data_IF_577127458126
#
_entry.id   IF_577127458126
#
_cell.length_a   1.000
_cell.length_b   1.000
_cell.length_c   1.000
_cell.angle_alpha   90.00
_cell.angle_beta   90.00
_cell.angle_gamma   90.00
#
_symmetry.space_group_name_H-M   'P 1'
#
loop_
_entity.id
_entity.type
_entity.pdbx_description
1 polymer ?
#
# COMPACT_ATOMS: atom_id res chain seq x y z
N UNK A 1 0.97 -47.43 -62.81
CA UNK A 1 2.14 -46.93 -62.35
C UNK A 1 3.19 -45.35 -63.18
N UNK A 2 3.67 -44.33 -61.97
CA UNK A 2 4.03 -44.53 -60.62
C UNK A 2 4.11 -42.92 -60.44
N UNK A 3 3.87 -43.10 -58.64
CA UNK A 3 5.24 -41.29 -57.87
C UNK A 3 4.74 -40.30 -57.74
N UNK A 4 4.52 -39.36 -56.69
CA UNK A 4 5.05 -38.42 -55.68
C UNK A 4 5.78 -36.98 -55.77
N UNK A 5 5.20 -36.23 -55.39
CA UNK A 5 5.26 -36.23 -53.44
C UNK A 5 5.63 -34.82 -53.37
N UNK A 6 5.08 -34.13 -52.41
CA UNK A 6 5.85 -32.67 -51.66
C UNK A 6 5.50 -31.25 -52.34
N UNK A 7 5.14 -30.67 -51.41
CA UNK A 7 5.49 -29.14 -50.41
C UNK A 7 4.65 -28.33 -49.68
N UNK A 8 4.14 -28.91 -48.43
CA UNK A 8 3.95 -28.02 -47.76
C UNK A 8 4.70 -26.42 -48.09
N UNK A 9 4.51 -25.24 -47.52
CA UNK A 9 4.58 -24.32 -47.17
C UNK A 9 3.86 -23.27 -46.06
N UNK A 10 3.51 -23.33 -45.10
CA UNK A 10 3.52 -22.44 -44.38
C UNK A 10 4.21 -21.86 -44.13
N UNK A 11 3.98 -20.17 -42.93
CA UNK A 11 4.98 -19.64 -42.10
C UNK A 11 4.87 -18.09 -43.12
N UNK A 12 4.90 -16.85 -43.24
CA UNK A 12 4.71 -16.29 -41.55
C UNK A 12 4.24 -14.73 -41.29
N UNK A 13 3.38 -13.99 -40.85
CA UNK A 13 3.65 -13.44 -39.48
C UNK A 13 2.70 -13.17 -38.54
N UNK A 14 2.63 -13.98 -37.37
CA UNK A 14 2.65 -13.91 -36.27
C UNK A 14 2.21 -12.89 -35.47
N UNK A 15 0.83 -11.97 -35.53
CA UNK A 15 0.78 -10.79 -34.58
C UNK A 15 1.09 -11.19 -33.07
N UNK A 16 2.41 -10.91 -32.40
CA UNK A 16 2.89 -10.94 -31.52
C UNK A 16 1.80 -10.54 -30.34
N UNK A 17 0.56 -10.75 -29.93
CA UNK A 17 -0.19 -10.36 -28.75
C UNK A 17 0.33 -10.65 -27.39
N UNK A 18 1.09 -9.19 -27.28
CA UNK A 18 1.67 -9.95 -25.77
C UNK A 18 0.79 -10.04 -24.11
N UNK A 19 0.77 -11.34 -23.36
CA UNK A 19 0.13 -11.31 -22.41
C UNK A 19 -0.60 -9.97 -21.84
N UNK A 20 -2.21 -9.87 -21.49
CA UNK A 20 -2.56 -8.88 -20.73
C UNK A 20 -2.13 -8.69 -19.71
N UNK A 21 -1.78 -9.92 -18.34
CA UNK A 21 -1.23 -9.94 -17.63
C UNK A 21 0.40 -8.48 -17.33
N UNK A 22 1.21 -8.76 -18.46
CA UNK A 22 2.32 -8.01 -18.37
C UNK A 22 2.39 -6.75 -18.62
N UNK A 23 0.77 -6.45 -19.35
CA UNK A 23 0.59 -4.88 -19.74
C UNK A 23 -0.30 -4.30 -18.34
N UNK A 24 -0.36 -4.88 -17.29
CA UNK A 24 -1.08 -4.90 -16.23
C UNK A 24 0.07 -4.54 -14.84
N UNK A 25 0.86 -5.31 -14.57
CA UNK A 25 1.98 -5.05 -13.99
C UNK A 25 3.16 -3.73 -14.50
N UNK A 26 3.07 -3.29 -16.00
CA UNK A 26 3.63 -2.53 -16.43
C UNK A 26 2.72 -1.33 -16.40
N UNK A 27 1.38 -1.28 -16.13
CA UNK A 27 1.08 0.40 -16.13
C UNK A 27 0.93 0.33 -14.54
N UNK A 28 1.07 -0.58 -13.69
CA UNK A 28 0.89 -0.17 -12.14
C UNK A 28 2.46 0.76 -11.83
N UNK A 29 3.37 -0.40 -12.20
CA UNK A 29 4.74 0.30 -12.07
C UNK A 29 5.06 1.55 -12.79
N UNK A 30 4.24 2.01 -14.32
CA UNK A 30 4.28 3.40 -14.47
C UNK A 30 3.89 3.93 -13.45
N UNK A 31 2.33 4.11 -12.83
CA UNK A 31 1.92 4.48 -12.17
C UNK A 31 1.97 5.38 -10.33
N UNK A 32 3.05 3.82 -9.58
CA UNK A 32 3.67 4.77 -8.92
C UNK A 32 5.55 5.43 -9.15
N UNK A 33 5.77 5.14 -10.32
CA UNK A 33 6.79 5.81 -10.52
C UNK A 33 6.81 7.29 -10.53
N UNK A 34 5.42 7.70 -10.82
CA UNK A 34 5.18 9.02 -10.88
C UNK A 34 4.91 9.77 -9.73
N UNK A 35 4.51 8.91 -8.26
CA UNK A 35 4.59 9.71 -7.23
C UNK A 35 5.87 9.98 -6.53
N UNK A 36 6.10 11.46 -6.37
CA UNK A 36 7.21 11.64 -5.57
C UNK A 36 7.99 11.20 -4.72
N UNK A 37 8.95 10.63 -4.02
CA UNK A 37 9.35 10.42 -2.87
C UNK A 37 9.17 11.54 -1.52
N UNK A 38 8.82 11.14 -0.72
CA UNK A 38 8.93 11.49 0.66
C UNK A 38 10.24 12.29 0.57
N UNK A 39 10.22 13.73 1.28
CA UNK A 39 11.42 14.79 2.21
C UNK A 39 11.21 13.89 3.92
N UNK A 40 12.35 13.86 4.50
CA UNK A 40 12.55 13.81 5.66
C UNK A 40 11.11 14.29 6.82
N UNK A 41 11.32 15.77 5.85
CA UNK A 41 9.90 16.78 6.90
C UNK A 41 8.78 15.96 7.05
N UNK A 42 8.74 15.54 5.75
CA UNK A 42 7.32 15.27 5.04
C UNK A 42 7.01 13.94 6.01
N UNK A 43 7.86 13.18 5.67
CA UNK A 43 7.81 12.02 6.53
C UNK A 43 7.29 12.04 8.34
N UNK A 44 8.11 13.12 8.70
CA UNK A 44 7.74 13.23 9.88
C UNK A 44 6.40 14.07 10.52
N UNK A 45 6.13 15.33 9.21
CA UNK A 45 4.85 15.92 9.39
C UNK A 45 3.50 14.91 9.08
N UNK A 46 3.67 14.00 8.01
CA UNK A 46 2.84 12.44 7.95
C UNK A 46 2.27 11.93 8.66
N UNK A 47 3.85 11.50 9.38
CA UNK A 47 4.09 10.40 10.66
C UNK A 47 2.96 10.33 11.66
N UNK A 48 3.07 12.03 12.27
CA UNK A 48 2.37 13.18 13.34
C UNK A 48 0.94 12.51 13.01
N UNK A 49 0.29 13.09 11.98
CA UNK A 49 -0.99 12.83 11.55
C UNK A 49 -1.86 11.55 11.30
N UNK A 50 -0.54 10.71 10.76
CA UNK A 50 -1.48 9.35 11.27
C UNK A 50 -1.63 9.07 12.46
N UNK A 51 -0.42 8.73 12.87
CA UNK A 51 -0.54 8.89 14.80
C UNK A 51 -1.51 9.84 15.57
N UNK A 52 -1.76 10.90 15.45
CA UNK A 52 -3.18 11.43 15.16
C UNK A 52 -4.17 10.60 15.40
N UNK A 53 -4.27 10.15 14.52
CA UNK A 53 -5.76 9.84 14.13
C UNK A 53 -5.65 8.48 14.37
N UNK A 54 -4.71 7.14 14.69
CA UNK A 54 -4.40 6.30 14.94
C UNK A 54 -4.56 6.42 16.84
N UNK A 55 -4.87 7.03 17.18
CA UNK A 55 -4.92 7.28 18.77
C UNK A 55 -6.78 7.95 18.29
N UNK A 56 -7.15 8.60 17.59
CA UNK A 56 -8.56 9.38 17.94
C UNK A 56 -9.19 7.85 17.11
N UNK A 57 -9.17 6.68 16.88
CA UNK A 57 -9.66 5.50 16.51
C UNK A 57 -9.40 4.62 17.49
N UNK A 58 -8.44 4.81 18.20
CA UNK A 58 -8.65 3.64 19.22
C UNK A 58 -9.53 4.02 20.22
N UNK A 59 -9.50 5.49 20.69
CA UNK A 59 -10.36 6.01 21.85
C UNK A 59 -11.74 6.04 21.22
N UNK A 60 -12.14 5.27 19.79
CA UNK A 60 -13.39 5.17 19.43
C UNK A 60 -13.58 3.66 19.62
N UNK A 61 -12.68 3.28 19.37
CA UNK A 61 -12.89 1.52 19.32
C UNK A 61 -13.17 0.81 21.27
N UNK A 62 -12.28 1.97 21.99
CA UNK A 62 -12.09 1.79 23.61
C UNK A 62 -14.09 2.31 24.29
N UNK A 63 -14.27 3.29 23.51
CA UNK A 63 -15.27 3.95 23.79
C UNK A 63 -16.84 2.25 23.34
N UNK A 64 -16.32 2.44 22.08
CA UNK A 64 -17.71 1.44 21.52
C UNK A 64 -17.38 -0.09 22.41
N UNK A 65 -16.68 -0.59 22.76
CA UNK A 65 -16.96 -1.46 23.96
C UNK A 65 -17.59 -1.17 25.14
N UNK A 66 -17.16 0.48 25.73
CA UNK A 66 -18.32 0.41 27.14
C UNK A 66 -19.17 1.13 26.93
N UNK A 67 -19.53 1.19 25.80
CA UNK A 67 -21.22 1.65 25.18
C UNK A 67 -21.70 0.53 24.83
N UNK A 68 -20.94 -0.46 24.41
CA UNK A 68 -21.67 -1.81 23.68
C UNK A 68 -22.47 -1.37 22.31
N UNK A 69 -22.01 -0.05 21.84
CA UNK A 69 -22.58 0.05 20.41
C UNK A 69 -21.38 1.54 19.65
N UNK A 70 -21.71 1.10 18.56
CA UNK A 70 -20.86 1.89 17.88
C UNK A 70 -21.05 3.73 18.66
N UNK A 71 -20.02 4.19 18.80
CA UNK A 71 -20.07 5.67 19.23
C UNK A 71 -20.51 6.44 18.24
N UNK A 72 -21.75 7.37 18.68
CA UNK A 72 -21.85 8.80 17.32
C UNK A 72 -20.93 9.74 17.19
N UNK A 73 -20.51 10.29 16.53
CA UNK A 73 -19.83 11.63 16.24
C UNK A 73 -19.75 12.54 17.62
N UNK A 74 -20.72 13.02 18.18
CA UNK A 74 -20.52 13.24 19.15
C UNK A 74 -20.16 12.82 20.22
N UNK A 75 -20.67 11.59 20.67
CA UNK A 75 -20.50 10.91 21.58
C UNK A 75 -18.49 11.16 21.88
N UNK A 76 -18.08 10.45 20.44
CA UNK A 76 -16.78 10.28 20.30
C UNK A 76 -15.58 11.43 19.93
N UNK A 77 -16.17 12.87 19.78
CA UNK A 77 -15.79 13.92 19.99
C UNK A 77 -15.44 14.36 21.52
N UNK A 78 -16.34 14.23 22.39
CA UNK A 78 -16.78 14.15 23.58
C UNK A 78 -15.73 13.89 24.38
N UNK A 79 -15.68 12.59 24.11
CA UNK A 79 -14.82 11.42 24.67
C UNK A 79 -13.33 11.84 24.44
N UNK A 80 -12.78 12.58 23.06
CA UNK A 80 -11.90 13.76 23.21
C UNK A 80 -11.78 14.83 23.66
N UNK A 81 -12.05 15.40 24.14
CA UNK A 81 -12.27 17.03 24.38
C UNK A 81 -12.21 17.79 23.57
N UNK A 82 -13.04 17.69 22.09
CA UNK A 82 -12.70 18.25 21.07
C UNK A 82 -14.06 18.68 19.97
N UNK A 83 -14.01 19.59 19.41
CA UNK A 83 -15.31 19.79 18.43
C UNK A 83 -15.54 18.64 17.13
N UNK A 84 -16.69 18.33 16.95
CA UNK A 84 -17.20 17.00 15.84
C UNK A 84 -16.06 17.90 14.67
N UNK A 85 -16.16 19.05 14.13
CA UNK A 85 -15.96 19.25 13.20
C UNK A 85 -14.21 19.30 12.95
N UNK A 86 -13.32 19.37 14.37
CA UNK A 86 -12.14 19.29 14.01
C UNK A 86 -11.44 17.52 14.33
N UNK A 87 -12.40 17.04 14.96
CA UNK A 87 -11.96 15.37 15.40
C UNK A 87 -12.07 14.98 13.30
N UNK A 88 -13.10 15.79 12.60
CA UNK A 88 -13.85 15.43 11.36
C UNK A 88 -12.19 15.40 10.23
N UNK A 89 -11.97 16.97 10.33
CA UNK A 89 -11.00 18.05 10.08
C UNK A 89 -9.65 16.65 9.95
N UNK A 90 -9.61 16.25 11.40
CA UNK A 90 -8.37 15.85 12.07
C UNK A 90 -8.01 14.71 11.64
N UNK A 91 -9.27 13.38 11.19
CA UNK A 91 -9.34 12.44 10.43
C UNK A 91 -9.22 12.68 8.95
N UNK A 92 -9.63 13.08 8.74
CA UNK A 92 -9.41 13.64 7.09
C UNK A 92 -8.13 13.66 6.65
N UNK A 93 -7.22 14.75 7.19
CA UNK A 93 -6.09 15.03 7.49
C UNK A 93 -4.84 13.71 7.00
N UNK A 94 -5.45 12.76 8.79
CA UNK A 94 -4.91 11.63 9.15
C UNK A 94 -5.18 10.95 8.11
N UNK A 95 -6.21 10.50 7.15
CA UNK A 95 -6.26 9.54 6.34
C UNK A 95 -5.08 10.33 4.65
N UNK A 96 -5.35 11.62 4.49
CA UNK A 96 -4.44 11.89 3.15
C UNK A 96 -3.07 11.72 3.61
N UNK A 97 -2.74 11.69 4.99
CA UNK A 97 -1.12 11.65 5.35
C UNK A 97 -1.22 9.88 5.09
N UNK A 98 -1.90 8.80 5.47
CA UNK A 98 -1.54 7.57 5.89
C UNK A 98 -1.56 7.47 3.82
N UNK A 99 -2.37 8.16 2.89
CA UNK A 99 -2.56 7.69 1.79
C UNK A 99 -1.23 8.41 1.17
N UNK A 100 -0.92 9.58 1.15
CA UNK A 100 0.39 9.89 0.89
C UNK A 100 1.71 9.00 1.09
N UNK A 101 1.88 8.89 2.55
CA UNK A 101 2.81 7.76 2.86
C UNK A 101 3.04 6.64 2.30
N UNK A 102 1.65 5.70 1.91
CA UNK A 102 1.54 4.32 1.19
C UNK A 102 2.15 5.11 -0.11
N UNK A 103 1.42 5.73 -1.24
CA UNK A 103 2.06 5.47 -2.29
C UNK A 103 3.39 6.06 -2.77
N UNK A 104 3.80 6.73 -1.80
CA UNK A 104 5.31 7.64 -2.10
C UNK A 104 6.20 6.15 -1.85
N UNK A 105 5.99 5.01 -1.29
CA UNK A 105 6.64 3.81 -0.69
C UNK A 105 6.43 2.43 -1.11
N UNK A 106 5.32 2.58 -2.53
CA UNK A 106 5.05 1.79 -2.96
C UNK A 106 6.48 0.82 -4.01
N UNK A 107 7.16 1.83 -4.29
CA UNK A 107 7.97 1.26 -4.95
C UNK A 107 9.34 0.44 -4.11
N UNK A 108 9.70 0.78 -2.92
CA UNK A 108 9.94 -0.22 -1.70
C UNK A 108 9.21 -1.49 -2.15
N UNK A 109 8.14 -1.45 -2.05
CA UNK A 109 7.08 -3.15 -1.81
C UNK A 109 7.84 -3.71 -2.98
N UNK A 110 7.83 -2.86 -4.09
CA UNK A 110 8.13 -3.66 -5.47
C UNK A 110 9.86 -4.24 -5.08
N UNK A 111 10.50 -3.21 -4.83
CA UNK A 111 11.76 -3.57 -4.76
C UNK A 111 12.17 -4.85 -3.66
N UNK A 112 10.84 -4.59 -2.80
CA UNK A 112 11.57 -6.51 -2.18
C UNK A 112 10.39 -7.16 -2.37
N UNK A 113 9.43 -7.19 -2.98
CA UNK A 113 8.87 -8.60 -3.58
C UNK A 113 9.55 -8.76 -4.75
N UNK A 114 10.63 -8.41 -5.30
CA UNK A 114 10.90 -9.06 -6.44
C UNK A 114 11.61 -10.25 -6.13
N UNK A 115 12.78 -9.88 -4.90
CA UNK A 115 13.05 -10.90 -4.28
C UNK A 115 12.89 -12.32 -3.72
N UNK A 116 11.52 -12.24 -3.73
CA UNK A 116 10.41 -13.51 -3.47
C UNK A 116 9.77 -14.10 -4.89
N UNK A 117 9.78 -13.47 -6.11
CA UNK A 117 9.35 -13.88 -7.11
C UNK A 117 9.53 -15.33 -7.51
N UNK A 118 10.63 -16.11 -6.79
CA UNK A 118 10.93 -17.86 -7.01
C UNK A 118 10.04 -18.53 -6.71
N UNK A 119 8.92 -17.91 -5.60
CA UNK A 119 8.40 -18.79 -5.08
C UNK A 119 6.85 -19.17 -5.88
N UNK A 120 6.36 -20.46 -6.13
CA UNK A 120 4.94 -20.73 -6.46
C UNK A 120 3.99 -19.35 -6.46
N UNK A 121 4.12 -18.06 -5.65
CA UNK A 121 3.15 -17.07 -6.29
C UNK A 121 3.26 -15.98 -6.96
N UNK A 122 2.06 -15.58 -7.37
CA UNK A 122 1.80 -14.40 -8.29
C UNK A 122 2.52 -13.04 -7.89
N UNK A 123 3.31 -12.35 -8.80
CA UNK A 123 3.87 -11.23 -9.09
C UNK A 123 3.49 -9.73 -8.27
N UNK A 124 1.84 -10.03 -8.48
CA UNK A 124 0.80 -8.47 -8.53
C UNK A 124 0.30 -9.33 -6.99
N UNK A 125 0.07 -10.94 -6.31
CA UNK A 125 0.04 -11.34 -5.12
C UNK A 125 1.08 -11.07 -3.90
N UNK A 126 2.42 -10.90 -4.39
CA UNK A 126 3.48 -10.10 -3.60
C UNK A 126 3.76 -9.04 -3.42
N UNK A 127 3.41 -8.16 -4.23
CA UNK A 127 3.12 -6.92 -4.30
C UNK A 127 1.84 -6.39 -2.73
N UNK A 128 0.52 -7.00 -3.15
CA UNK A 128 -0.36 -7.11 -2.98
C UNK A 128 -0.50 -6.89 -1.26
N UNK A 129 0.53 -8.23 -0.34
CA UNK A 129 0.57 -8.74 0.88
C UNK A 129 2.00 -7.77 1.44
N UNK A 130 2.37 -7.42 0.75
CA UNK A 130 3.74 -6.44 0.94
C UNK A 130 2.88 -5.08 1.06
N UNK A 131 2.06 -4.93 0.19
CA UNK A 131 1.43 -3.36 0.01
C UNK A 131 0.80 -3.24 1.78
N UNK A 132 0.16 -4.63 1.85
CA UNK A 132 -0.85 -4.22 3.34
C UNK A 132 0.23 -4.60 4.80
N UNK A 133 1.53 -5.03 4.71
CA UNK A 133 2.65 -4.91 5.23
C UNK A 133 3.17 -3.51 5.41
N UNK A 134 2.62 -2.62 4.16
CA UNK A 134 3.24 -1.30 4.32
C UNK A 134 2.50 -0.51 5.24
N UNK A 135 1.07 -1.05 4.91
CA UNK A 135 -0.05 -0.07 5.40
C UNK A 135 0.37 0.09 7.12
N UNK A 136 0.24 -1.58 7.41
CA UNK A 136 0.62 -2.14 8.91
C UNK A 136 1.43 -1.02 9.27
N UNK A 137 2.88 -0.63 9.02
CA UNK A 137 4.10 -0.04 9.26
C UNK A 137 3.52 1.26 9.24
N UNK A 138 2.76 2.08 8.31
CA UNK A 138 2.62 3.20 8.27
C UNK A 138 1.57 3.83 9.33
N UNK A 139 0.73 3.14 9.96
CA UNK A 139 -0.16 2.77 11.24
C UNK A 139 0.76 2.80 12.59
N UNK A 140 1.85 1.91 12.50
CA UNK A 140 2.04 1.83 13.89
C UNK A 140 4.20 3.05 13.53
N UNK A 141 3.68 3.62 12.33
CA UNK A 141 5.49 4.37 12.54
C UNK A 141 5.41 5.34 13.49
N UNK A 142 6.63 5.49 13.85
CA UNK A 142 6.92 6.41 15.33
C UNK A 142 7.92 7.95 14.66
N UNK A 143 7.53 8.80 14.19
CA UNK A 143 8.61 9.71 13.46
C UNK A 143 9.83 9.90 14.44
N UNK A 144 9.54 10.46 15.86
CA UNK A 144 10.31 10.92 16.85
C UNK A 144 11.33 9.68 17.55
N UNK A 145 11.28 8.68 17.01
CA UNK A 145 12.72 7.61 17.19
C UNK A 145 13.64 7.58 16.34
N UNK A 146 13.87 8.85 15.17
CA UNK A 146 14.95 9.52 14.74
C UNK A 146 15.06 8.03 13.67
N UNK A 147 15.03 7.31 13.04
CA UNK A 147 14.76 6.73 11.80
C UNK A 147 14.08 7.18 10.95
N UNK A 148 14.70 6.68 9.83
CA UNK A 148 13.61 6.92 8.03
C UNK A 148 12.83 5.97 8.27
N UNK A 149 11.52 5.97 7.74
CA UNK A 149 10.45 5.09 7.53
C UNK A 149 10.90 4.34 6.54
N UNK A 150 11.44 4.16 5.95
CA UNK A 150 11.81 3.23 4.58
C UNK A 150 12.52 1.86 5.63
N UNK A 151 13.53 2.44 6.58
CA UNK A 151 13.91 1.60 7.16
C UNK A 151 12.89 0.56 8.13
N UNK A 152 11.97 1.00 8.82
CA UNK A 152 11.45 0.83 9.32
C UNK A 152 9.83 -0.18 8.43
N UNK A 153 9.85 0.32 7.32
CA UNK A 153 8.59 -0.43 6.48
C UNK A 153 9.53 -1.37 6.17
N UNK A 154 10.82 -1.83 6.07
CA UNK A 154 11.31 -2.39 5.27
C UNK A 154 10.95 -3.57 6.43
N UNK A 155 10.95 -3.59 7.58
CA UNK A 155 10.40 -5.28 8.24
C UNK A 155 9.20 -5.42 7.99
N UNK A 156 7.85 -4.81 8.63
CA UNK A 156 6.57 -4.82 8.02
C UNK A 156 6.61 -5.49 6.65
N UNK A 157 6.77 -4.71 5.11
CA UNK A 157 6.89 -5.20 4.13
C UNK A 157 7.26 -7.27 4.19
N UNK A 158 8.55 -6.89 4.69
CA UNK A 158 9.28 -8.27 4.36
C UNK A 158 8.88 -9.61 5.30
N UNK A 159 7.84 -9.27 6.61
CA UNK A 159 7.09 -9.70 7.52
C UNK A 159 5.78 -10.26 6.78
N UNK A 160 5.14 -9.37 6.08
CA UNK A 160 3.60 -9.86 5.19
C UNK A 160 3.97 -10.86 4.31
N UNK A 161 4.95 -10.50 3.36
CA UNK A 161 6.11 -11.40 1.83
C UNK A 161 6.22 -12.62 2.45
N UNK A 162 7.10 -12.87 4.02
CA UNK A 162 7.28 -14.11 3.91
C UNK A 162 6.29 -14.95 4.71
#
# INVERSE_FOLDING_TARGET
MPTVNTKYKDQAASRNARPATTDTVRTYLHEIGRVPLLTREQEITYGKQVQKMMQQLEVKHTLAEQLGHEPSQQEWSEALEMSADELKTSLEQGRRAKGKMIEANLRLVVSIAKKYQKRNMEFLDLIQEGTLGLERGVEKFDPMRGYKFSTYAYWWIRQAIT
#
